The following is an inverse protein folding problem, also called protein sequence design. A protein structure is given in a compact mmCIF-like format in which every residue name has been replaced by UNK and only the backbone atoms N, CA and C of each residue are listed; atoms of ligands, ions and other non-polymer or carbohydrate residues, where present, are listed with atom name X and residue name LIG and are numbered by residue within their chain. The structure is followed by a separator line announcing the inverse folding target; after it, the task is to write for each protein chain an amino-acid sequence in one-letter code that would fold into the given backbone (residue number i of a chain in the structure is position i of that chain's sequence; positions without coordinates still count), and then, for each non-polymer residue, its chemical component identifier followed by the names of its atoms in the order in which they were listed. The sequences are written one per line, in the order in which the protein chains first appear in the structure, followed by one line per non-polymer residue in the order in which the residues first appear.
data_IF_991225681987
#
_entry.id   IF_991225681987
#
_cell.length_a   1.000
_cell.length_b   1.000
_cell.length_c   1.000
_cell.angle_alpha   90.00
_cell.angle_beta   90.00
_cell.angle_gamma   90.00
#
_symmetry.space_group_name_H-M   'P 1'
#
loop_
_entity.id
_entity.type
_entity.pdbx_description
1 polymer ?
#
# COMPACT_ATOMS: atom_id res chain seq x y z
N UNK A 1 3.28 -8.62 17.96
CA UNK A 1 2.81 -7.17 17.97
C UNK A 1 1.23 -7.42 17.27
N UNK A 2 0.67 -6.64 16.82
CA UNK A 2 -0.74 -6.12 16.09
C UNK A 2 0.37 -5.92 14.61
N UNK A 3 0.17 -6.63 13.38
CA UNK A 3 0.54 -5.67 12.25
C UNK A 3 -0.73 -5.21 11.36
N UNK A 4 -0.61 -3.75 11.07
CA UNK A 4 -2.05 -3.86 9.80
C UNK A 4 -1.31 -3.86 8.23
N UNK A 5 -1.85 -4.80 7.28
CA UNK A 5 -1.63 -4.76 6.13
C UNK A 5 -2.50 -4.24 5.19
N UNK A 6 -1.91 -2.94 4.53
CA UNK A 6 -2.70 -2.55 3.17
C UNK A 6 -2.62 -3.63 2.37
N UNK A 7 -3.86 -4.33 1.61
CA UNK A 7 -3.78 -5.24 0.78
C UNK A 7 -5.28 -4.92 0.24
N UNK A 8 -5.48 -3.69 -0.44
CA UNK A 8 -6.76 -3.64 -0.81
C UNK A 8 -7.03 -4.26 -2.27
N UNK A 9 -6.24 -4.08 -2.67
CA UNK A 9 -6.25 -4.77 -3.94
C UNK A 9 -6.31 -6.23 -4.55
N UNK A 10 -5.79 -7.34 -3.42
CA UNK A 10 -5.51 -8.73 -3.40
C UNK A 10 -6.89 -9.14 -4.54
N UNK A 11 -7.83 -8.70 -3.95
CA UNK A 11 -9.44 -9.41 -4.31
C UNK A 11 -9.62 -9.07 -5.91
N UNK A 12 -8.47 -8.29 -6.41
CA UNK A 12 -8.83 -7.65 -8.01
C UNK A 12 -8.83 -9.37 -8.86
N UNK A 13 -9.39 -9.25 -9.59
CA UNK A 13 -9.69 -9.98 -11.07
C UNK A 13 -8.05 -10.27 -11.77
N UNK A 14 -7.92 -9.05 -12.09
CA UNK A 14 -6.69 -8.66 -12.75
C UNK A 14 -5.83 -8.08 -11.82
N UNK A 15 -4.43 -8.79 -11.60
CA UNK A 15 -3.72 -8.58 -10.65
C UNK A 15 -2.93 -7.92 -11.28
N UNK A 16 -1.62 -6.66 -10.82
CA UNK A 16 -0.60 -6.05 -11.29
C UNK A 16 0.45 -6.70 -10.51
N UNK A 17 1.55 -6.24 -10.96
CA UNK A 17 2.88 -6.38 -10.58
C UNK A 17 2.94 -6.38 -8.61
N UNK A 18 2.84 -4.93 -8.11
CA UNK A 18 2.60 -4.35 -6.78
C UNK A 18 1.55 -5.93 -5.89
N UNK A 19 0.56 -5.90 -6.66
CA UNK A 19 -0.69 -6.86 -5.82
C UNK A 19 -0.25 -8.39 -5.97
N UNK A 20 0.89 -8.69 -7.04
CA UNK A 20 1.03 -10.08 -6.69
C UNK A 20 2.17 -10.20 -5.52
N UNK A 21 3.01 -9.02 -5.55
CA UNK A 21 4.25 -8.71 -4.60
C UNK A 21 3.29 -8.61 -3.06
N UNK A 22 2.29 -7.93 -2.70
CA UNK A 22 1.40 -7.96 -1.72
C UNK A 22 0.61 -9.21 -0.79
N UNK A 23 0.29 -10.08 -2.32
CA UNK A 23 -0.47 -11.54 -1.94
C UNK A 23 0.88 -12.35 -1.75
N UNK A 24 1.94 -12.46 -2.27
CA UNK A 24 3.14 -13.74 -1.90
C UNK A 24 3.51 -13.19 -0.43
N UNK A 25 3.88 -11.90 -0.08
CA UNK A 25 4.23 -11.52 1.00
C UNK A 25 3.40 -11.85 1.59
N UNK A 26 2.07 -11.78 1.46
CA UNK A 26 1.16 -12.08 3.04
C UNK A 26 0.87 -13.59 3.06
N UNK A 27 1.22 -14.30 2.26
CA UNK A 27 1.48 -16.20 1.75
C UNK A 27 2.14 -16.63 2.57
N UNK A 28 3.56 -16.08 2.55
CA UNK A 28 4.60 -16.57 3.06
C UNK A 28 4.74 -15.75 4.17
N UNK A 29 4.08 -15.00 4.91
CA UNK A 29 4.10 -14.69 6.01
C UNK A 29 3.52 -15.36 7.16
N UNK A 30 2.46 -16.17 6.56
CA UNK A 30 1.56 -16.68 7.17
C UNK A 30 1.96 -18.17 7.27
N UNK A 31 3.23 -18.53 6.61
CA UNK A 31 3.69 -20.25 6.97
C UNK A 31 4.84 -19.63 7.87
N UNK A 32 5.61 -18.48 8.29
CA UNK A 32 6.82 -18.57 8.59
C UNK A 32 6.40 -17.45 9.79
N UNK A 33 5.68 -16.83 10.40
CA UNK A 33 5.34 -16.01 11.20
C UNK A 33 4.60 -16.41 12.14
N UNK A 34 4.56 -17.08 13.22
CA UNK A 34 3.50 -17.56 14.15
C UNK A 34 3.54 -16.71 15.28
N UNK A 35 3.72 -15.48 15.60
CA UNK A 35 3.87 -14.53 17.01
C UNK A 35 3.66 -13.34 16.86
N UNK A 36 2.87 -13.01 15.52
CA UNK A 36 2.36 -11.92 15.32
C UNK A 36 1.23 -11.85 14.74
N UNK A 37 -0.16 -11.02 14.76
CA UNK A 37 -1.04 -10.83 15.01
C UNK A 37 -1.43 -10.05 13.54
N UNK A 38 -1.93 -10.27 12.62
CA UNK A 38 -1.83 -9.63 11.36
C UNK A 38 -3.35 -9.50 10.97
N UNK A 39 -3.71 -8.25 10.55
CA UNK A 39 -5.13 -7.20 10.06
C UNK A 39 -4.68 -7.01 8.40
N UNK A 40 -5.19 -8.18 7.43
CA UNK A 40 -4.86 -7.37 5.85
C UNK A 40 -6.45 -6.51 6.34
N UNK A 41 -6.37 -5.70 5.43
CA UNK A 41 -7.17 -4.52 5.24
C UNK A 41 -7.63 -4.24 3.45
N UNK A 42 -8.31 -4.80 3.15
CA UNK A 42 -9.12 -5.09 1.66
C UNK A 42 -9.89 -4.74 1.52
N UNK A 43 -10.06 -3.98 0.18
CA UNK A 43 -11.63 -3.45 -0.54
C UNK A 43 -12.54 -5.12 -1.06
N UNK A 44 -13.59 -5.06 -0.10
CA UNK A 44 -14.44 -6.14 -1.27
C UNK A 44 -14.43 -5.85 -3.05
N UNK A 45 -14.09 -6.88 -3.32
CA UNK A 45 -14.18 -7.49 -4.71
C UNK A 45 -14.82 -8.70 -5.18
N UNK A 46 -14.56 -9.14 -6.30
CA UNK A 46 -14.98 -10.54 -6.61
C UNK A 46 -14.22 -11.56 -6.42
N UNK A 47 -12.66 -11.63 -6.38
CA UNK A 47 -12.32 -12.80 -5.97
C UNK A 47 -11.48 -12.95 -4.16
N UNK A 48 -12.85 -13.16 -3.47
CA UNK A 48 -12.55 -12.93 -1.95
C UNK A 48 -11.65 -14.48 -1.56
N UNK A 49 -12.01 -15.06 -2.56
CA UNK A 49 -11.25 -16.18 -2.25
C UNK A 49 -9.77 -16.82 -2.10
N UNK A 50 -8.93 -15.36 -2.12
CA UNK A 50 -7.44 -15.94 -3.12
C UNK A 50 -6.41 -16.14 -1.75
N UNK A 51 -7.08 -15.81 -0.18
CA UNK A 51 -6.69 -15.75 0.69
C UNK A 51 -6.92 -16.64 1.39
N UNK A 52 -6.94 -17.40 2.77
CA UNK A 52 -7.71 -17.76 3.93
C UNK A 52 -7.16 -17.59 5.20
N UNK A 53 -8.16 -17.35 5.98
CA UNK A 53 -7.73 -16.79 7.55
C UNK A 53 -7.13 -17.96 8.43
N UNK A 54 -5.91 -17.24 8.69
CA UNK A 54 -5.24 -18.17 10.00
C UNK A 54 -5.98 -17.70 11.43
N UNK A 55 -5.34 -18.72 12.77
CA UNK A 55 -5.35 -17.85 13.86
C UNK A 55 -4.49 -16.04 13.95
N UNK A 56 -3.71 -16.33 13.22
CA UNK A 56 -3.18 -15.21 13.37
C UNK A 56 -2.87 -14.13 12.15
N UNK A 57 -3.73 -14.51 11.05
CA UNK A 57 -4.18 -13.64 10.08
C UNK A 57 -5.84 -13.52 9.83
N UNK A 58 -5.88 -12.11 10.26
CA UNK A 58 -7.56 -11.83 9.45
C UNK A 58 -8.11 -10.64 8.54
N UNK A 59 -8.49 -11.06 8.04
CA UNK A 59 -8.71 -10.14 7.11
C UNK A 59 -10.27 -9.16 7.45
N UNK A 60 -9.80 -7.85 6.89
CA UNK A 60 -10.85 -6.62 7.49
C UNK A 60 -11.17 -6.16 6.11
N UNK A 61 -12.49 -6.54 5.65
CA UNK A 61 -12.97 -5.92 4.52
C UNK A 61 -13.59 -4.06 4.99
N UNK A 62 -12.74 -3.22 3.90
CA UNK A 62 -13.03 -1.52 4.52
C UNK A 62 -13.74 -1.17 3.07
N UNK A 63 -14.80 -0.35 3.68
CA UNK A 63 -15.55 0.82 2.51
C UNK A 63 -14.68 1.56 2.25
N UNK A 64 -14.98 2.82 1.42
CA UNK A 64 -14.30 4.30 1.64
C UNK A 64 -14.38 4.57 0.54
N UNK A 65 -15.22 4.01 -0.72
CA UNK A 65 -15.04 4.53 -1.91
C UNK A 65 -13.77 4.77 -2.97
N UNK A 66 -13.15 5.83 -3.63
CA UNK A 66 -12.32 6.06 -4.20
C UNK A 66 -11.62 5.22 -3.99
N UNK A 67 -9.69 5.06 -4.33
CA UNK A 67 -8.21 4.52 -3.94
C UNK A 67 -7.68 5.70 -2.90
N UNK A 68 -7.89 7.13 -3.41
CA UNK A 68 -7.02 8.17 -2.29
C UNK A 68 -8.26 8.13 -0.87
N UNK A 69 -9.59 7.99 -1.51
CA UNK A 69 -10.36 8.35 0.13
C UNK A 69 -9.97 7.04 1.04
N UNK A 70 -10.41 5.96 0.65
CA UNK A 70 -9.90 4.16 1.20
C UNK A 70 -8.54 4.19 1.70
N UNK A 71 -7.41 4.93 0.92
CA UNK A 71 -6.18 4.74 1.38
C UNK A 71 -5.86 6.24 2.82
N UNK A 72 -6.35 7.08 2.28
CA UNK A 72 -6.20 8.43 3.26
C UNK A 72 -7.07 8.56 4.93
N UNK A 73 -8.20 7.15 4.31
CA UNK A 73 -8.93 7.78 5.67
C UNK A 73 -9.78 6.30 6.13
N UNK A 74 -10.26 5.62 5.79
CA UNK A 74 -10.45 4.09 5.71
C UNK A 74 -9.65 3.09 6.36
N UNK A 75 -8.55 3.29 5.89
CA UNK A 75 -7.11 2.33 6.09
C UNK A 75 -6.54 2.65 7.42
N UNK A 76 -6.22 4.43 7.86
CA UNK A 76 -5.35 4.98 9.16
C UNK A 76 -6.42 4.33 9.92
N UNK A 77 -7.89 4.73 9.95
CA UNK A 77 -8.89 4.52 10.80
C UNK A 77 -9.21 3.05 11.45
N UNK A 78 -8.99 2.40 10.48
CA UNK A 78 -9.14 0.70 10.84
C UNK A 78 -7.71 0.44 11.36
N UNK A 79 -6.58 0.52 11.06
CA UNK A 79 -5.25 0.31 11.27
C UNK A 79 -5.33 0.54 13.03
N UNK A 80 -5.99 1.73 13.23
CA UNK A 80 -5.89 3.08 15.08
C UNK A 80 -7.19 1.74 15.52
N UNK A 81 -8.54 1.80 15.06
CA UNK A 81 -9.41 0.83 15.94
C UNK A 81 -9.05 -0.60 15.64
N UNK A 82 -7.86 -1.16 15.53
CA UNK A 82 -7.46 -2.55 15.51
C UNK A 82 -6.54 -2.96 16.30
N UNK A 83 -5.95 -1.69 17.11
CA UNK A 83 -4.82 -1.28 17.75
C UNK A 83 -3.43 -2.28 17.07
N UNK A 84 -3.21 -1.54 15.82
CA UNK A 84 -1.84 -2.18 15.32
C UNK A 84 -1.29 -1.09 15.61
N UNK A 85 -0.29 -1.94 16.17
CA UNK A 85 1.32 -1.47 16.80
C UNK A 85 1.80 -0.82 15.41
N UNK A 86 1.50 -1.25 14.05
CA UNK A 86 2.66 -0.67 12.66
C UNK A 86 1.36 -1.13 11.52
N UNK A 87 1.34 -0.30 10.33
CA UNK A 87 0.84 -0.17 9.40
C UNK A 87 1.97 0.18 7.90
N UNK A 88 1.70 -1.29 7.34
CA UNK A 88 2.49 -1.99 6.26
C UNK A 88 1.90 -1.65 5.33
N UNK A 89 2.23 -0.05 4.02
CA UNK A 89 1.56 -0.13 3.27
C UNK A 89 2.31 -0.34 2.08
N UNK A 90 1.86 -1.61 1.20
CA UNK A 90 2.12 -2.07 0.02
C UNK A 90 2.15 -1.71 -1.29
N UNK A 91 1.82 -0.82 -1.74
CA UNK A 91 1.17 -0.17 -2.79
C UNK A 91 1.78 1.30 -3.11
N UNK A 92 3.12 1.53 -2.96
CA UNK A 92 4.01 2.89 -3.06
C UNK A 92 3.50 3.94 -2.71
N UNK A 93 1.75 4.07 -2.32
CA UNK A 93 1.58 4.92 -1.12
C UNK A 93 1.25 4.71 -0.39
N UNK A 94 0.61 5.41 1.33
CA UNK A 94 0.15 5.25 2.37
C UNK A 94 -0.49 6.86 3.22
N UNK A 95 -1.78 6.33 4.08
CA UNK A 95 -2.44 7.33 4.40
C UNK A 95 -1.12 8.67 5.00
N UNK A 96 -1.00 10.26 4.74
CA UNK A 96 -0.40 11.11 4.80
C UNK A 96 -0.43 11.30 6.09
N UNK A 97 -1.29 11.39 7.04
CA UNK A 97 -1.95 11.26 8.58
C UNK A 97 -2.51 9.78 8.99
N UNK A 98 -1.45 9.08 9.72
CA UNK A 98 -1.20 7.97 10.56
C UNK A 98 -1.41 8.38 12.01
N UNK A 99 -2.29 7.85 12.76
CA UNK A 99 -1.57 7.95 14.45
C UNK A 99 -0.70 6.97 14.45
N UNK A 100 -0.92 5.65 13.66
CA UNK A 100 -0.32 4.17 13.62
C UNK A 100 1.00 4.52 12.97
N UNK A 101 2.16 4.03 13.73
CA UNK A 101 3.26 4.02 12.62
C UNK A 101 3.77 3.37 11.82
N UNK A 102 3.64 4.29 10.49
CA UNK A 102 4.46 3.49 8.74
C UNK A 102 5.31 3.03 8.54
N UNK A 103 5.35 1.96 7.99
CA UNK A 103 6.14 1.06 7.16
C UNK A 103 5.78 0.87 5.83
N UNK A 104 6.38 1.54 4.98
CA UNK A 104 5.68 1.08 3.32
C UNK A 104 7.07 0.50 1.90
N UNK A 105 6.06 -0.19 1.60
CA UNK A 105 7.17 -0.83 0.29
C UNK A 105 7.02 0.37 -0.78
N UNK A 106 7.70 0.83 -1.17
CA UNK A 106 8.21 1.23 -2.48
C UNK A 106 8.66 0.95 -3.72
N UNK A 107 8.02 0.82 -4.68
CA UNK A 107 8.37 -0.37 -5.68
C UNK A 107 9.03 0.42 -6.89
N UNK A 108 8.73 1.48 -7.40
CA UNK A 108 9.36 2.86 -7.70
C UNK A 108 8.98 4.04 -7.31
N UNK A 109 9.21 5.19 -7.97
CA UNK A 109 9.40 6.46 -8.03
C UNK A 109 9.08 6.77 -9.91
N UNK A 110 8.70 6.36 -10.83
CA UNK A 110 8.62 6.57 -12.04
C UNK A 110 7.81 8.04 -12.26
N UNK A 111 6.49 8.39 -11.63
CA UNK A 111 6.22 9.10 -11.16
C UNK A 111 6.63 10.39 -10.64
N UNK A 112 7.60 10.71 -10.36
CA UNK A 112 8.82 11.58 -10.08
C UNK A 112 9.70 11.99 -10.88
N UNK A 113 9.83 11.14 -12.25
CA UNK A 113 10.87 11.41 -12.90
C UNK A 113 10.04 12.19 -14.06
N UNK A 114 8.63 12.12 -14.66
CA UNK A 114 7.94 13.07 -15.28
C UNK A 114 7.61 14.63 -15.00
N UNK A 115 8.07 15.34 -15.61
CA UNK A 115 7.75 16.74 -15.90
C UNK A 115 5.69 16.93 -15.54
N UNK A 116 5.35 17.13 -14.62
CA UNK A 116 3.86 17.67 -14.56
C UNK A 116 3.38 17.69 -16.38
N UNK A 117 3.91 18.41 -16.57
CA UNK A 117 3.74 18.86 -17.89
C UNK A 117 3.45 17.77 -19.32
N UNK A 118 4.84 16.75 -18.84
CA UNK A 118 4.85 15.53 -19.94
C UNK A 118 3.39 14.66 -19.51
N UNK A 119 3.16 14.60 -17.92
CA UNK A 119 2.11 13.63 -17.48
C UNK A 119 0.95 14.37 -18.09
N UNK A 120 0.54 15.59 -17.71
CA UNK A 120 -0.65 16.46 -18.56
C UNK A 120 -0.65 16.37 -20.18
N UNK A 121 0.43 16.23 -20.87
CA UNK A 121 0.50 16.62 -22.38
C UNK A 121 0.53 15.04 -22.84
N UNK A 122 0.71 14.06 -22.33
CA UNK A 122 1.08 12.16 -22.50
C UNK A 122 -0.39 12.20 -22.63
N UNK A 123 -0.47 10.83 -23.78
CA UNK A 123 -1.67 10.29 -24.10
C UNK A 123 -2.30 9.28 -22.69
N UNK A 124 -1.94 9.65 -22.10
CA UNK A 124 -2.19 8.72 -20.58
C UNK A 124 -3.83 9.10 -20.32
N UNK A 125 -4.50 7.83 -19.72
CA UNK A 125 -6.09 8.38 -19.54
C UNK A 125 -6.08 9.58 -18.29
N UNK A 126 -7.24 9.68 -18.06
CA UNK A 126 -7.93 10.91 -17.30
C UNK A 126 -7.23 10.34 -15.58
N UNK A 127 -7.76 9.05 -15.41
CA UNK A 127 -6.91 8.09 -14.13
C UNK A 127 -5.98 7.75 -14.34
N UNK A 128 -5.26 7.83 -15.31
CA UNK A 128 -3.70 7.68 -14.92
C UNK A 128 -3.41 8.97 -14.72
N UNK A 129 -3.44 9.87 -15.05
CA UNK A 129 -2.73 10.80 -14.76
C UNK A 129 -2.99 11.67 -13.65
N UNK A 130 -4.62 11.14 -13.20
CA UNK A 130 -4.82 11.72 -11.59
C UNK A 130 -3.80 11.08 -10.82
N UNK A 131 -3.82 9.81 -11.26
CA UNK A 131 -2.95 8.74 -10.31
C UNK A 131 -1.89 9.07 -9.93
N UNK A 132 -1.06 9.51 -11.41
CA UNK A 132 0.51 9.83 -11.11
C UNK A 132 0.52 11.02 -10.20
N UNK A 133 -0.44 12.16 -10.47
CA UNK A 133 -0.57 13.08 -9.83
C UNK A 133 -0.83 12.97 -8.28
N UNK A 134 -1.87 12.23 -8.06
CA UNK A 134 -1.32 11.79 -6.39
C UNK A 134 -0.48 11.13 -5.75
N UNK A 135 -0.13 10.14 -6.60
CA UNK A 135 1.66 9.65 -6.29
C UNK A 135 2.18 10.37 -5.59
N UNK A 136 2.59 11.89 -6.75
CA UNK A 136 3.65 12.49 -7.04
C UNK A 136 3.67 13.46 -5.83
N UNK A 137 2.25 13.88 -5.62
CA UNK A 137 2.09 15.20 -3.98
C UNK A 137 2.27 14.34 -3.04
N UNK A 138 1.90 12.90 -2.92
CA UNK A 138 1.86 11.91 -1.11
C UNK A 138 3.30 11.29 -1.03
N UNK A 139 3.60 10.92 -2.23
CA UNK A 139 4.29 10.26 -1.92
C UNK A 139 5.75 10.47 -1.04
N UNK A 140 6.31 11.78 -1.57
CA UNK A 140 7.42 12.54 -0.70
C UNK A 140 6.80 13.10 1.10
N UNK A 141 5.56 13.27 1.12
CA UNK A 141 5.03 13.61 2.29
C UNK A 141 5.17 11.69 2.99
N UNK A 142 4.72 10.95 2.80
CA UNK A 142 4.56 9.66 3.20
C UNK A 142 6.29 9.49 3.45
N UNK A 143 7.21 9.15 2.84
CA UNK A 143 8.47 8.80 3.16
C UNK A 143 8.82 9.82 3.86
N UNK A 144 8.77 11.08 4.32
CA UNK A 144 9.11 11.81 5.60
C UNK A 144 8.94 11.05 6.62
N UNK A 145 7.65 10.87 7.00
CA UNK A 145 6.52 10.30 8.15
C UNK A 145 7.15 8.38 8.60
N UNK A 146 7.09 8.01 7.44
CA UNK A 146 7.59 6.48 7.51
C UNK A 146 8.45 6.05 8.22
N UNK A 147 8.53 4.70 9.65
CA UNK A 147 9.59 4.77 10.12
C UNK A 147 10.57 3.42 9.55
N UNK A 148 9.83 3.02 8.44
CA UNK A 148 10.35 2.41 7.37
C UNK A 148 10.39 2.20 6.03
N UNK A 149 10.85 2.60 5.35
CA UNK A 149 11.01 2.40 3.49
C UNK A 149 11.57 1.31 3.05
N UNK A 150 11.33 0.21 2.72
CA UNK A 150 10.94 -1.18 1.68
C UNK A 150 11.18 -0.85 0.54
N UNK A 151 12.39 -1.09 -0.18
CA UNK A 151 12.33 -0.50 -1.94
C UNK A 151 12.53 -1.94 -2.43
N UNK A 152 12.39 -2.65 -3.63
CA UNK A 152 12.82 -3.88 -4.56
C UNK A 152 14.33 -3.86 -4.74
N UNK A 153 15.17 -3.02 -4.49
CA UNK A 153 16.51 -3.34 -5.25
C UNK A 153 17.45 -1.89 -4.80
N UNK A 154 18.70 -2.43 -4.66
CA UNK A 154 19.37 -1.14 -4.18
C UNK A 154 19.94 -0.16 -5.35
N UNK A 155 19.28 -0.84 -6.77
CA UNK A 155 19.30 1.11 -7.45
C UNK A 155 18.26 1.33 -7.01
N UNK A 156 17.18 0.66 -6.68
CA UNK A 156 16.01 1.55 -6.71
C UNK A 156 15.79 2.79 -5.53
N UNK A 157 16.31 2.09 -4.60
CA UNK A 157 17.05 2.79 -3.29
C UNK A 157 17.85 4.27 -3.19
N UNK A 158 19.41 3.94 -4.37
CA UNK A 158 19.56 5.02 -4.72
C UNK A 158 18.79 6.00 -5.60
N UNK A 159 18.13 5.77 -6.53
CA UNK A 159 17.26 6.65 -7.26
C UNK A 159 16.19 7.28 -6.01
N UNK A 160 15.43 6.36 -5.31
CA UNK A 160 14.84 7.16 -3.81
C UNK A 160 15.89 8.48 -3.15
N UNK A 161 16.58 7.89 -3.38
CA UNK A 161 17.80 8.81 -2.17
C UNK A 161 18.48 9.90 -2.54
N UNK A 162 17.84 10.05 -4.19
CA UNK A 162 18.36 11.43 -5.14
C UNK A 162 17.11 12.14 -4.97
N UNK A 163 16.05 11.91 -4.51
CA UNK A 163 14.78 12.66 -4.60
C UNK A 163 14.02 13.11 -3.15
#
# INVERSE_FOLDING_TARGET
MKIGIEAQRIFRKKKHGMDMVALELIRHLQQIDHDNLYYRFVKPDEADQVLQETPNFKIVKLEGGGYPTWEQISLPRAAKKYGCDILHCTSNTAPVFSSVPIMITLHDIIYMENSVRKIMKGSGSRYQKFGNLYRRMIVPKVLRRSKKVITVSDFEKDRINRF
#
